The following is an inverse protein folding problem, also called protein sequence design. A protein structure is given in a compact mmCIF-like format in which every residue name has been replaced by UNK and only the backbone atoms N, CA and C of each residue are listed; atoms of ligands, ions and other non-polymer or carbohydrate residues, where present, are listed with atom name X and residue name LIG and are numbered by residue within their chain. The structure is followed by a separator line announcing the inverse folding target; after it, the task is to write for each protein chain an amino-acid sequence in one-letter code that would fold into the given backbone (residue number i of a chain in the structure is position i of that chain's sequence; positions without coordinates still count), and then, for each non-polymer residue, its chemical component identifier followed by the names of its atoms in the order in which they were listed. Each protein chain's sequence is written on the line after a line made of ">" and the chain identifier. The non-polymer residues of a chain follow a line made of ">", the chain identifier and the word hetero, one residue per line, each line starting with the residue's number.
data_IF_904081850058
#
_entry.id   IF_904081850058
#
_cell.length_a   1.000
_cell.length_b   1.000
_cell.length_c   1.000
_cell.angle_alpha   90.00
_cell.angle_beta   90.00
_cell.angle_gamma   90.00
#
_symmetry.space_group_name_H-M   'P 1'
#
loop_
_entity.id
_entity.type
_entity.pdbx_description
1 polymer ?
#
# COMPACT_ATOMS: atom_id res chain seq x y z
N UNK A 1 -9.95 -3.48 3.56
CA UNK A 1 -8.80 -2.54 4.07
C UNK A 1 -8.38 -1.83 4.19
N UNK A 2 -9.26 -0.63 3.53
CA UNK A 2 -9.11 1.03 3.37
C UNK A 2 -10.38 1.64 3.30
N UNK A 3 -11.18 1.27 3.62
CA UNK A 3 -13.06 1.58 3.86
C UNK A 3 -12.97 3.60 3.67
N UNK A 4 -12.51 3.53 4.59
CA UNK A 4 -12.95 5.25 5.08
C UNK A 4 -11.77 6.45 4.36
N UNK A 5 -10.98 6.37 4.00
CA UNK A 5 -10.36 6.61 2.68
C UNK A 5 -10.75 6.75 1.26
N UNK A 6 -11.39 5.49 1.37
CA UNK A 6 -12.32 5.55 -0.11
C UNK A 6 -13.85 6.38 0.06
N UNK A 7 -14.67 5.62 1.18
CA UNK A 7 -15.59 6.87 1.76
C UNK A 7 -15.30 8.52 1.51
N UNK A 8 -13.84 8.63 1.91
CA UNK A 8 -13.76 9.96 2.25
C UNK A 8 -13.78 10.52 0.71
N UNK A 9 -12.98 9.62 -0.36
CA UNK A 9 -13.04 10.22 -2.17
C UNK A 9 -14.16 10.35 -2.56
N UNK A 10 -15.39 9.25 -1.77
CA UNK A 10 -16.50 9.06 -2.50
C UNK A 10 -17.19 10.52 -1.98
N UNK A 11 -17.43 10.60 -0.85
CA UNK A 11 -17.72 12.35 -0.70
C UNK A 11 -17.20 13.59 -1.18
N UNK A 12 -15.99 13.06 -1.46
CA UNK A 12 -15.65 14.46 -2.09
C UNK A 12 -15.46 14.51 -3.80
N UNK A 13 -15.64 13.13 -4.13
CA UNK A 13 -15.68 13.44 -5.87
C UNK A 13 -17.41 12.69 -6.18
N UNK A 14 -17.86 12.36 -5.68
CA UNK A 14 -19.07 11.71 -6.22
C UNK A 14 -20.40 12.71 -5.77
N UNK A 15 -21.10 13.29 -7.05
CA UNK A 15 -22.34 14.21 -6.89
C UNK A 15 -23.15 13.73 -5.77
N UNK A 16 -23.28 14.58 -4.70
CA UNK A 16 -24.71 14.24 -3.75
C UNK A 16 -24.17 13.77 -2.55
N UNK A 17 -22.95 13.72 -2.44
CA UNK A 17 -22.40 12.88 -1.37
C UNK A 17 -21.27 13.78 -0.65
N UNK A 18 -21.36 15.21 -0.89
CA UNK A 18 -20.55 16.64 0.21
C UNK A 18 -20.89 16.18 1.16
N UNK A 19 -22.43 16.22 1.31
CA UNK A 19 -22.96 16.51 3.03
C UNK A 19 -23.02 15.77 4.00
N UNK A 20 -22.54 14.18 3.24
CA UNK A 20 -22.42 13.51 4.08
C UNK A 20 -21.64 12.98 5.05
N UNK A 21 -21.87 12.18 6.26
CA UNK A 21 -21.00 12.29 7.32
C UNK A 21 -20.04 10.77 6.72
N UNK A 22 -18.82 10.68 6.96
CA UNK A 22 -18.21 9.52 6.44
C UNK A 22 -18.48 7.94 7.51
N UNK A 23 -19.05 8.06 8.04
CA UNK A 23 -19.44 6.76 8.58
C UNK A 23 -20.53 6.39 7.77
N UNK A 24 -21.79 7.51 7.72
CA UNK A 24 -22.56 6.91 6.61
C UNK A 24 -22.32 6.42 5.25
N UNK A 25 -21.33 6.93 4.36
CA UNK A 25 -20.85 6.06 3.43
C UNK A 25 -20.26 4.82 3.54
N UNK A 26 -19.62 4.67 4.65
CA UNK A 26 -19.15 3.97 5.14
C UNK A 26 -19.98 2.46 5.03
N UNK A 27 -21.26 2.92 5.99
CA UNK A 27 -22.50 2.50 5.89
C UNK A 27 -23.00 1.55 4.80
N UNK A 28 -23.04 2.43 4.01
CA UNK A 28 -23.72 2.45 2.63
C UNK A 28 -23.02 1.51 1.97
N UNK A 29 -21.59 1.62 1.43
CA UNK A 29 -20.12 0.46 1.16
C UNK A 29 -20.71 -0.85 1.37
N UNK A 30 -20.56 -0.45 2.88
CA UNK A 30 -20.63 -2.23 3.34
C UNK A 30 -22.51 -2.78 3.01
N UNK A 31 -23.25 -1.95 3.35
CA UNK A 31 -24.57 -2.78 2.86
C UNK A 31 -24.54 -3.63 1.50
N UNK A 32 -23.50 -3.32 0.36
CA UNK A 32 -23.66 -2.94 -1.01
C UNK A 32 -22.72 -4.82 -0.78
N UNK A 33 -22.53 -5.43 -0.27
CA UNK A 33 -21.90 -6.46 0.15
C UNK A 33 -22.13 -7.67 1.28
N UNK A 34 -21.98 -8.74 1.09
CA UNK A 34 -22.39 -9.99 1.89
C UNK A 34 -21.21 -10.42 3.02
N UNK A 35 -20.39 -9.75 3.26
CA UNK A 35 -19.25 -9.61 4.27
C UNK A 35 -18.42 -8.86 3.48
N UNK A 36 -16.94 -9.38 4.77
CA UNK A 36 -15.88 -8.70 4.07
C UNK A 36 -14.63 -9.13 5.02
N UNK A 37 -13.35 -9.43 4.52
CA UNK A 37 -12.13 -9.42 4.82
C UNK A 37 -11.21 -8.06 5.31
N UNK A 38 -10.72 -7.81 6.82
CA UNK A 38 -10.28 -6.89 6.93
C UNK A 38 -9.28 -7.00 7.68
N UNK A 39 -8.19 -6.48 7.59
CA UNK A 39 -6.82 -6.11 8.03
C UNK A 39 -6.95 -5.14 8.88
N UNK A 40 -7.06 -4.68 10.21
CA UNK A 40 -6.91 -3.97 11.18
C UNK A 40 -5.85 -3.00 10.90
N UNK A 41 -4.45 -3.33 10.22
CA UNK A 41 -3.37 -2.82 10.69
C UNK A 41 -3.33 -1.67 9.23
N UNK A 42 -4.74 -1.03 8.77
CA UNK A 42 -4.90 -0.31 7.71
C UNK A 42 -5.52 0.55 8.43
N UNK A 43 -6.80 1.12 7.88
CA UNK A 43 -7.67 2.07 8.01
C UNK A 43 -8.13 2.12 9.78
N UNK A 44 -8.34 1.10 10.78
CA UNK A 44 -8.72 0.16 11.73
C UNK A 44 -7.20 1.31 12.75
N UNK A 45 -6.32 1.61 11.89
CA UNK A 45 -4.93 2.31 12.95
C UNK A 45 -4.71 1.16 13.85
N UNK A 46 -4.84 0.01 13.85
CA UNK A 46 -4.38 -1.18 14.95
C UNK A 46 -2.85 -1.60 14.29
N UNK A 47 -1.94 -2.27 14.91
CA UNK A 47 -0.46 -2.31 14.62
C UNK A 47 -0.32 -3.77 14.39
N UNK A 48 -1.23 -4.91 14.66
CA UNK A 48 -2.08 -5.61 14.39
C UNK A 48 -3.62 -6.04 14.01
N UNK A 49 -3.63 -7.07 14.10
CA UNK A 49 -5.21 -7.71 13.78
C UNK A 49 -5.98 -7.46 12.20
N UNK A 50 -7.18 -8.16 11.93
CA UNK A 50 -7.72 -8.31 11.38
C UNK A 50 -9.55 -8.87 11.81
N UNK A 51 -10.42 -9.08 11.19
CA UNK A 51 -11.45 -9.78 11.08
C UNK A 51 -12.40 -10.34 9.97
N UNK A 52 -13.35 -11.11 9.97
CA UNK A 52 -14.18 -11.55 8.55
C UNK A 52 -15.54 -11.20 9.92
N UNK A 53 -16.37 -10.61 8.54
CA UNK A 53 -17.76 -10.76 8.92
C UNK A 53 -18.42 -10.66 7.81
N UNK A 54 -20.10 -11.18 7.49
CA UNK A 54 -20.59 -12.15 7.38
C UNK A 54 -21.94 -12.20 7.32
N UNK A 55 -22.93 -12.05 6.32
CA UNK A 55 -24.46 -12.17 6.80
C UNK A 55 -25.12 -13.50 6.80
N UNK A 56 -24.33 -14.58 6.30
CA UNK A 56 -24.82 -15.70 6.36
C UNK A 56 -24.25 -16.88 7.21
N UNK A 57 -25.13 -17.18 8.36
CA UNK A 57 -24.92 -17.33 9.88
C UNK A 57 -24.52 -19.00 9.36
N UNK A 58 -24.73 -20.18 8.39
CA UNK A 58 -23.85 -20.79 8.05
C UNK A 58 -22.68 -21.03 7.62
N UNK A 59 -22.28 -19.89 6.95
CA UNK A 59 -20.81 -19.78 6.77
C UNK A 59 -20.19 -19.41 8.38
N UNK A 60 -20.91 -18.37 8.92
CA UNK A 60 -20.15 -17.78 10.05
C UNK A 60 -19.81 -18.94 11.31
N UNK A 61 -20.68 -20.16 11.18
CA UNK A 61 -20.42 -21.53 12.08
C UNK A 61 -18.87 -21.70 11.19
N UNK A 62 -18.95 -22.10 9.89
CA UNK A 62 -18.06 -22.98 9.84
C UNK A 62 -16.64 -21.98 9.56
N UNK A 63 -16.99 -20.73 9.77
CA UNK A 63 -15.65 -19.69 9.95
C UNK A 63 -15.25 -19.72 11.50
N UNK A 64 -16.01 -19.78 11.92
CA UNK A 64 -15.68 -19.99 13.28
C UNK A 64 -14.92 -21.14 14.32
N UNK A 65 -15.49 -22.41 13.52
CA UNK A 65 -14.99 -23.55 13.71
C UNK A 65 -13.66 -24.09 13.57
N UNK A 66 -12.98 -22.83 12.29
CA UNK A 66 -11.66 -22.79 11.28
C UNK A 66 -10.98 -21.92 12.15
N UNK A 67 -11.46 -20.89 12.47
CA UNK A 67 -10.47 -19.86 13.06
C UNK A 67 -10.40 -20.61 14.61
N UNK A 68 -11.32 -21.42 15.33
CA UNK A 68 -10.31 -22.11 16.90
C UNK A 68 -9.47 -22.80 16.29
N UNK A 69 -9.52 -23.69 14.75
CA UNK A 69 -8.35 -24.51 14.74
C UNK A 69 -7.14 -23.94 14.22
N UNK A 70 -7.05 -22.21 13.67
CA UNK A 70 -5.94 -21.69 13.03
C UNK A 70 -5.59 -20.59 13.51
N UNK A 71 -6.55 -19.83 14.38
CA UNK A 71 -5.65 -18.37 15.34
C UNK A 71 -6.24 -18.73 16.48
N UNK A 72 -7.49 -18.97 17.19
CA UNK A 72 -7.95 -19.12 18.46
C UNK A 72 -9.69 -18.98 18.66
N UNK A 73 -10.28 -18.75 19.90
CA UNK A 73 -11.57 -18.72 19.95
C UNK A 73 -12.07 -17.95 19.40
N UNK A 74 -13.32 -17.41 19.07
CA UNK A 74 -14.25 -16.48 18.47
C UNK A 74 -14.26 -15.53 18.95
N UNK A 75 -14.48 -15.31 20.31
CA UNK A 75 -14.03 -13.89 21.45
C UNK A 75 -13.06 -13.22 20.93
N UNK A 76 -11.83 -14.24 20.27
CA UNK A 76 -10.86 -13.14 20.31
C UNK A 76 -9.70 -13.30 19.18
N UNK A 77 -10.10 -14.42 18.54
CA UNK A 77 -8.92 -14.27 17.43
C UNK A 77 -7.94 -14.73 17.09
N UNK A 78 -7.02 -14.60 18.35
CA UNK A 78 -5.66 -14.97 18.14
C UNK A 78 -5.22 -13.33 18.13
N UNK A 79 -6.22 -12.36 19.10
CA UNK A 79 -5.38 -11.34 19.55
C UNK A 79 -5.68 -10.87 20.74
N UNK A 80 -4.69 -10.55 21.75
CA UNK A 80 -4.54 -9.95 22.82
C UNK A 80 -5.94 -8.71 23.06
N UNK A 81 -6.90 -9.03 24.33
CA UNK A 81 -7.73 -7.87 24.83
C UNK A 81 -7.48 -6.33 23.98
N UNK A 82 -6.44 -6.02 24.28
CA UNK A 82 -5.55 -4.48 24.01
C UNK A 82 -5.70 -4.87 22.67
N UNK A 83 -5.15 -5.18 22.03
CA UNK A 83 -5.81 -5.05 20.46
C UNK A 83 -6.77 -5.08 20.15
N UNK A 84 -8.04 -5.73 20.39
CA UNK A 84 -9.12 -5.48 19.91
C UNK A 84 -10.01 -4.44 20.39
N UNK A 85 -9.34 -3.67 21.66
CA UNK A 85 -9.66 -2.49 22.15
C UNK A 85 -8.75 -1.09 21.60
N UNK A 86 -8.17 -1.18 21.05
CA UNK A 86 -6.98 -0.29 20.37
C UNK A 86 -7.87 -0.49 18.67
N UNK A 87 -8.07 -1.69 18.34
CA UNK A 87 -8.72 -1.71 16.86
C UNK A 87 -10.20 -0.96 16.55
N UNK A 88 -10.69 -1.27 17.82
CA UNK A 88 -12.42 -0.63 18.40
C UNK A 88 -12.36 0.76 17.94
N UNK A 89 -11.52 1.55 18.85
CA UNK A 89 -10.95 2.75 19.07
C UNK A 89 -10.46 3.78 18.03
N UNK A 90 -9.60 2.86 16.72
CA UNK A 90 -8.95 3.36 16.31
C UNK A 90 -10.37 3.12 14.76
N UNK A 91 -11.08 2.45 14.80
CA UNK A 91 -12.24 2.27 13.78
C UNK A 91 -13.30 3.64 14.06
N UNK A 92 -13.30 4.31 15.31
CA UNK A 92 -13.85 5.60 15.55
C UNK A 92 -13.22 6.76 15.32
N UNK A 93 -12.00 6.63 15.37
CA UNK A 93 -10.70 7.95 14.99
C UNK A 93 -11.00 7.89 13.52
N UNK A 94 -10.77 6.92 12.90
CA UNK A 94 -10.41 6.89 10.96
C UNK A 94 -11.64 7.19 10.43
N UNK A 95 -12.72 7.42 11.28
CA UNK A 95 -13.58 8.03 10.05
C UNK A 95 -14.16 9.87 10.50
N UNK A 96 -13.38 9.89 11.01
CA UNK A 96 -13.23 11.66 11.86
C UNK A 96 -12.84 12.52 10.13
N UNK A 97 -13.09 13.46 9.83
CA UNK A 97 -12.86 14.53 8.88
C UNK A 97 -11.52 14.74 8.76
N UNK A 98 -11.41 15.47 10.01
CA UNK A 98 -10.40 16.27 10.04
C UNK A 98 -9.14 15.46 10.09
N UNK A 99 -8.93 14.68 10.27
CA UNK A 99 -8.32 13.01 10.24
C UNK A 99 -8.01 12.95 8.59
N UNK A 100 -9.12 12.36 8.05
CA UNK A 100 -9.05 11.89 6.72
C UNK A 100 -8.80 13.27 6.01
N UNK A 101 -8.79 14.51 6.42
CA UNK A 101 -8.74 15.58 4.97
C UNK A 101 -7.25 15.75 5.23
N UNK A 102 -6.53 15.56 6.54
CA UNK A 102 -5.09 15.68 6.85
C UNK A 102 -4.21 14.71 6.24
N UNK A 103 -4.93 13.65 6.55
CA UNK A 103 -4.44 11.81 5.57
C UNK A 103 -4.18 11.76 4.39
N UNK A 104 -5.18 12.19 3.42
CA UNK A 104 -5.10 12.28 1.96
C UNK A 104 -4.59 13.31 1.27
N UNK A 105 -4.48 14.57 2.01
CA UNK A 105 -3.54 16.17 1.43
C UNK A 105 -2.07 15.40 1.93
N UNK A 106 -1.92 14.83 2.82
CA UNK A 106 -0.48 14.34 3.07
C UNK A 106 0.24 13.29 1.77
N UNK A 107 -0.79 12.39 1.18
CA UNK A 107 -0.30 11.95 -0.09
C UNK A 107 -0.66 12.96 -1.46
N UNK A 108 -1.60 13.42 -1.33
CA UNK A 108 -1.52 14.44 -2.44
C UNK A 108 -0.58 15.36 -2.82
N UNK A 109 -0.18 15.81 -1.34
CA UNK A 109 1.32 16.63 -1.10
C UNK A 109 2.26 16.03 -1.69
N UNK A 110 2.92 14.63 -1.65
CA UNK A 110 3.92 14.02 -1.99
C UNK A 110 4.12 13.82 -3.94
N UNK A 111 2.44 13.12 -4.17
CA UNK A 111 2.33 13.58 -5.57
C UNK A 111 2.43 14.55 -6.53
N UNK A 112 1.51 15.56 -5.95
CA UNK A 112 1.87 16.29 -6.84
C UNK A 112 2.81 17.47 -6.75
N UNK A 113 4.05 17.20 -5.90
CA UNK A 113 5.23 17.57 -6.01
C UNK A 113 6.35 16.66 -6.68
N UNK A 114 5.77 15.39 -6.62
CA UNK A 114 6.50 14.91 -7.71
C UNK A 114 6.47 15.05 -9.18
N UNK A 115 5.01 14.89 -9.40
CA UNK A 115 4.68 15.92 -10.59
C UNK A 115 5.14 17.17 -11.21
N UNK A 116 5.07 17.83 -10.34
CA UNK A 116 5.99 19.06 -10.71
C UNK A 116 7.25 19.21 -10.58
N UNK A 117 7.99 18.27 -10.20
CA UNK A 117 9.40 18.17 -10.30
C UNK A 117 9.82 17.02 -11.49
N UNK A 118 8.83 16.80 -12.19
CA UNK A 118 9.13 15.87 -13.81
C UNK A 118 9.22 14.29 -13.49
N UNK A 119 9.05 14.31 -12.28
CA UNK A 119 9.09 12.13 -12.07
C UNK A 119 7.50 11.69 -12.32
N UNK A 120 7.86 10.25 -12.92
CA UNK A 120 6.50 9.70 -13.53
C UNK A 120 5.62 9.24 -12.59
N UNK A 121 4.12 9.42 -12.29
CA UNK A 121 3.87 8.79 -10.95
C UNK A 121 2.72 7.97 -11.66
N UNK A 122 2.07 7.08 -10.99
CA UNK A 122 0.47 7.27 -11.41
C UNK A 122 -0.26 8.06 -10.53
N UNK A 123 -1.41 8.75 -12.16
CA UNK A 123 -2.28 9.72 -11.39
C UNK A 123 -3.96 9.06 -11.62
N UNK A 124 -4.72 9.42 -10.70
CA UNK A 124 -4.83 10.32 -9.69
C UNK A 124 -3.88 9.58 -8.41
N UNK A 125 -3.52 10.42 -7.50
CA UNK A 125 -2.91 10.08 -6.73
C UNK A 125 -3.95 8.96 -5.14
N UNK A 126 -3.58 8.09 -4.93
CA UNK A 126 -5.02 7.38 -3.85
C UNK A 126 -4.20 7.43 -2.99
N UNK A 127 -5.38 6.88 -1.93
CA UNK A 127 -5.34 7.53 -0.15
C UNK A 127 -3.88 7.27 0.38
N UNK A 128 -3.33 5.97 -0.13
CA UNK A 128 -2.13 5.87 0.79
C UNK A 128 -1.17 6.01 0.59
N UNK A 129 -0.63 5.98 -0.51
CA UNK A 129 0.87 5.97 -1.15
C UNK A 129 0.82 6.91 -2.42
N UNK A 130 2.02 7.22 -2.73
CA UNK A 130 2.45 7.70 -4.17
C UNK A 130 2.94 6.55 -5.05
N UNK A 131 3.10 6.37 -6.47
CA UNK A 131 3.88 5.09 -7.16
C UNK A 131 4.45 6.10 -8.63
N UNK A 132 5.91 5.46 -8.20
CA UNK A 132 6.47 6.27 -9.04
C UNK A 132 6.42 5.08 -10.61
N UNK A 133 6.86 5.42 -11.67
CA UNK A 133 6.87 4.64 -12.92
C UNK A 133 8.20 4.41 -13.26
N UNK A 134 8.64 2.97 -12.85
CA UNK A 134 10.21 2.82 -12.92
C UNK A 134 10.22 2.89 -14.08
N UNK A 135 9.44 2.43 -15.23
CA UNK A 135 9.86 2.10 -16.47
C UNK A 135 9.88 3.17 -17.35
N UNK A 136 9.28 4.63 -17.29
CA UNK A 136 9.10 5.98 -17.45
C UNK A 136 10.22 6.63 -17.06
N UNK A 137 10.60 6.31 -15.63
CA UNK A 137 11.98 6.92 -14.89
C UNK A 137 13.55 6.21 -15.16
N UNK A 138 13.65 4.93 -15.28
CA UNK A 138 14.29 4.34 -16.32
C UNK A 138 14.49 3.40 -17.43
N UNK A 139 14.42 4.61 -18.76
CA UNK A 139 13.14 3.78 -20.33
C UNK A 139 14.44 2.11 -20.40
N UNK A 140 16.06 2.95 -20.09
CA UNK A 140 17.35 2.12 -20.59
C UNK A 140 17.18 0.82 -19.52
N UNK A 141 16.64 0.66 -18.62
CA UNK A 141 16.77 -1.08 -17.98
C UNK A 141 15.31 -0.94 -18.69
N UNK A 142 15.53 -2.85 -18.96
CA UNK A 142 14.33 -3.49 -19.54
C UNK A 142 13.72 -4.21 -18.30
N UNK A 143 12.83 -4.30 -18.22
CA UNK A 143 11.78 -4.70 -17.16
C UNK A 143 12.34 -6.55 -16.29
N UNK A 144 12.83 -7.20 -17.24
CA UNK A 144 13.43 -8.40 -16.89
C UNK A 144 15.29 -7.75 -16.08
N UNK A 145 15.45 -6.75 -16.09
CA UNK A 145 16.61 -6.24 -15.56
C UNK A 145 16.19 -5.33 -14.24
N UNK A 146 14.68 -5.53 -14.15
CA UNK A 146 14.11 -4.71 -12.67
C UNK A 146 14.55 -3.56 -12.51
N UNK A 147 14.24 -2.63 -13.13
CA UNK A 147 13.96 -1.26 -12.98
C UNK A 147 13.07 -0.58 -12.00
N UNK A 148 12.19 -1.26 -11.24
CA UNK A 148 11.67 -0.92 -9.47
C UNK A 148 12.49 -1.44 -9.02
N UNK A 149 13.13 -2.60 -9.42
CA UNK A 149 13.98 -2.36 -7.26
C UNK A 149 15.41 -1.70 -7.62
N UNK A 150 15.73 -1.18 -8.67
CA UNK A 150 17.08 0.21 -8.82
C UNK A 150 16.46 0.51 -8.38
N UNK A 151 15.01 1.23 -8.99
CA UNK A 151 15.27 2.66 -8.07
C UNK A 151 14.78 2.58 -7.02
N UNK A 152 14.22 1.66 -6.11
CA UNK A 152 13.99 1.25 -4.80
C UNK A 152 15.31 1.12 -4.04
N UNK A 153 16.24 0.14 -4.47
CA UNK A 153 17.53 1.07 -4.21
C UNK A 153 18.54 1.82 -4.22
N UNK A 154 18.07 2.64 -5.34
CA UNK A 154 18.75 4.03 -5.40
C UNK A 154 18.23 5.07 -4.63
N UNK A 155 16.73 5.08 -4.11
CA UNK A 155 16.06 5.88 -2.98
C UNK A 155 17.03 5.39 -1.34
N UNK A 156 17.10 3.77 -1.71
CA UNK A 156 17.42 3.53 0.02
C UNK A 156 19.30 4.46 0.04
N UNK A 157 20.02 4.13 -1.27
CA UNK A 157 21.13 4.52 -1.08
C UNK A 157 21.30 6.14 -0.96
N UNK A 158 20.78 7.19 -1.54
CA UNK A 158 20.04 8.07 -1.98
C UNK A 158 20.18 8.85 -0.24
N UNK A 159 19.25 8.28 0.04
CA UNK A 159 18.58 9.23 1.22
C UNK A 159 18.33 8.30 2.35
N UNK A 160 18.39 7.07 2.50
CA UNK A 160 17.50 6.10 3.74
C UNK A 160 16.00 5.88 3.49
N UNK A 161 15.63 6.11 2.15
CA UNK A 161 14.34 5.96 2.14
C UNK A 161 13.70 4.46 1.20
N UNK A 162 13.45 3.70 2.19
CA UNK A 162 12.90 2.73 1.93
C UNK A 162 11.48 2.20 1.13
N UNK A 163 11.45 2.06 -0.08
CA UNK A 163 10.27 1.78 -0.63
C UNK A 163 10.36 0.50 -1.25
N UNK A 164 8.99 0.04 -1.69
CA UNK A 164 8.63 -1.28 -2.27
C UNK A 164 8.49 -1.67 -3.64
N UNK A 165 8.88 -2.27 -4.05
CA UNK A 165 8.60 -2.41 -5.85
C UNK A 165 7.24 -3.00 -5.96
N UNK A 166 6.90 -3.42 -6.53
CA UNK A 166 5.36 -3.61 -7.50
C UNK A 166 5.76 -3.09 -8.65
N UNK A 167 6.29 -4.92 -8.93
CA UNK A 167 6.45 -5.05 -10.32
C UNK A 167 6.66 -6.78 -10.69
N UNK A 168 7.54 -6.85 -11.97
CA UNK A 168 8.31 -7.64 -12.32
C UNK A 168 8.50 -9.08 -11.42
N UNK A 169 9.29 -8.31 -10.35
CA UNK A 169 9.54 -9.23 -9.42
C UNK A 169 8.64 -9.44 -8.26
N UNK A 170 7.76 -9.00 -7.63
CA UNK A 170 6.36 -9.15 -7.33
C UNK A 170 5.55 -10.43 -7.59
N UNK A 171 5.08 -10.09 -8.42
CA UNK A 171 4.55 -10.52 -9.79
C UNK A 171 5.15 -12.49 -9.68
N UNK A 172 6.66 -12.29 -9.77
CA UNK A 172 7.12 -13.88 -9.93
C UNK A 172 7.38 -14.63 -11.64
N UNK A 173 7.44 -15.60 -10.77
CA UNK A 173 7.06 -16.63 -12.26
C UNK A 173 5.71 -17.15 -12.35
N UNK A 174 5.24 -16.95 -13.52
CA UNK A 174 4.28 -17.97 -13.35
C UNK A 174 4.36 -19.40 -13.16
N UNK A 175 3.42 -20.60 -12.98
CA UNK A 175 3.06 -21.78 -12.76
C UNK A 175 3.70 -22.94 -13.60
N UNK A 176 3.78 -22.46 -14.95
CA UNK A 176 5.12 -22.98 -15.98
C UNK A 176 6.46 -23.13 -15.77
N UNK A 177 6.82 -21.91 -14.28
CA UNK A 177 8.25 -21.68 -14.64
C UNK A 177 8.70 -20.17 -15.22
N UNK A 178 7.90 -19.88 -16.02
CA UNK A 178 8.54 -19.05 -17.14
C UNK A 178 8.12 -17.65 -16.52
N UNK A 179 9.03 -16.34 -16.77
CA UNK A 179 8.78 -14.77 -16.26
C UNK A 179 8.61 -14.07 -17.50
N UNK A 180 7.67 -13.61 -17.27
CA UNK A 180 7.72 -12.73 -18.49
C UNK A 180 7.05 -10.97 -17.24
N UNK A 181 7.54 -9.88 -18.17
CA UNK A 181 7.46 -8.42 -17.36
C UNK A 181 5.91 -8.15 -16.85
N UNK A 182 5.97 -7.89 -16.01
CA UNK A 182 5.10 -7.29 -15.63
C UNK A 182 4.22 -6.52 -16.43
N UNK A 183 2.51 -5.58 -15.98
CA UNK A 183 1.91 -4.40 -16.66
C UNK A 183 2.96 -3.15 -16.56
N UNK A 184 3.25 -3.27 -15.25
CA UNK A 184 4.20 -2.00 -14.89
C UNK A 184 5.06 -2.53 -13.94
N UNK A 185 6.31 -1.77 -13.55
CA UNK A 185 6.82 -1.83 -12.52
C UNK A 185 7.00 -0.59 -11.58
N UNK A 186 6.38 -0.49 -10.85
CA UNK A 186 5.85 1.10 -9.81
C UNK A 186 6.69 0.20 -8.54
N UNK A 187 7.37 1.74 -8.61
CA UNK A 187 7.90 1.64 -6.85
C UNK A 187 6.90 2.88 -5.73
N UNK A 188 6.03 2.15 -5.26
CA UNK A 188 5.45 2.36 -3.66
C UNK A 188 5.92 2.62 -3.08
N UNK A 189 5.80 4.24 -2.89
CA UNK A 189 6.35 5.07 -1.76
C UNK A 189 5.09 4.92 -0.58
N UNK A 190 4.97 4.21 0.48
CA UNK A 190 3.62 3.61 1.21
C UNK A 190 3.78 4.60 2.45
N UNK A 191 2.90 5.60 3.00
CA UNK A 191 2.67 6.55 3.70
C UNK A 191 1.95 5.59 5.21
N UNK A 192 2.54 5.56 6.27
CA UNK A 192 1.72 5.51 7.67
C UNK A 192 1.05 6.42 8.10
N UNK A 193 -0.30 5.92 8.58
CA UNK A 193 -1.14 7.26 9.67
C UNK A 193 -0.40 7.60 10.56
N UNK A 194 -0.06 8.81 10.51
CA UNK A 194 -0.28 9.74 12.04
C UNK A 194 1.42 9.19 12.47
N UNK A 195 2.18 8.66 11.31
CA UNK A 195 3.85 8.49 11.80
C UNK A 195 4.36 9.86 11.02
N UNK A 196 4.49 10.49 10.28
CA UNK A 196 5.40 11.30 9.47
C UNK A 196 4.65 12.42 9.40
N UNK A 197 5.79 13.40 9.60
CA UNK A 197 5.29 15.26 9.04
C UNK A 197 5.71 15.83 7.85
N UNK A 198 5.04 17.12 7.43
CA UNK A 198 5.69 17.51 6.60
C UNK A 198 6.86 17.72 5.95
N UNK A 199 7.60 17.95 6.69
CA UNK A 199 9.24 17.84 6.50
C UNK A 199 9.92 16.76 6.11
N UNK A 200 9.35 15.41 6.43
CA UNK A 200 9.81 14.18 6.35
C UNK A 200 8.92 14.13 4.75
N UNK A 201 7.72 14.27 4.36
CA UNK A 201 7.69 14.68 2.97
C UNK A 201 8.77 15.33 1.99
N UNK A 202 8.92 16.44 2.21
CA UNK A 202 9.44 16.95 1.95
C UNK A 202 11.27 16.62 1.53
N UNK A 203 11.52 15.77 2.43
CA UNK A 203 12.96 15.03 2.21
C UNK A 203 13.30 14.28 1.53
N UNK A 204 11.88 13.19 1.44
CA UNK A 204 11.29 12.43 0.60
C UNK A 204 11.36 12.93 -0.82
N UNK A 205 11.16 13.94 -0.91
CA UNK A 205 10.85 14.93 -2.21
C UNK A 205 12.36 14.85 -2.65
N UNK A 206 12.72 15.63 -2.01
CA UNK A 206 14.13 16.10 -2.32
C UNK A 206 15.04 14.57 -2.69
N UNK A 207 15.14 14.12 -2.00
CA UNK A 207 15.68 12.39 -2.20
C UNK A 207 15.39 11.91 -3.38
N UNK A 208 14.11 11.74 -4.11
CA UNK A 208 13.62 11.82 -5.28
C UNK A 208 13.81 12.47 -6.12
N UNK A 209 14.09 13.58 -6.26
CA UNK A 209 14.67 14.64 -7.43
C UNK A 209 16.11 14.45 -7.42
N UNK A 210 16.60 14.23 -6.19
CA UNK A 210 18.25 13.55 -6.64
C UNK A 210 18.71 12.20 -6.97
N UNK A 211 17.89 11.25 -6.90
CA UNK A 211 17.69 10.27 -7.90
C UNK A 211 17.69 10.44 -9.32
N UNK A 212 16.41 10.92 -9.66
CA UNK A 212 15.56 11.34 -10.75
C UNK A 212 16.87 12.74 -11.64
N UNK A 213 17.25 13.13 -11.22
CA UNK A 213 18.86 13.73 -11.64
C UNK A 213 19.85 12.89 -12.10
N UNK A 214 19.99 11.88 -11.43
CA UNK A 214 20.95 10.53 -11.87
C UNK A 214 20.44 9.48 -12.82
N UNK A 215 19.47 9.46 -13.11
CA UNK A 215 17.85 8.50 -13.24
C UNK A 215 19.18 7.81 -14.37
N UNK A 216 19.64 8.19 -15.47
CA UNK A 216 20.52 8.17 -16.67
C UNK A 216 21.68 6.69 -16.28
N UNK A 217 22.06 7.12 -14.81
CA UNK A 217 23.04 6.75 -14.66
C UNK A 217 23.19 4.77 -13.45
N UNK A 218 21.76 4.78 -13.69
CA UNK A 218 21.50 3.61 -12.56
C UNK A 218 21.43 2.81 -13.68
N UNK A 219 21.89 0.86 -12.88
CA UNK A 219 22.19 0.48 -13.79
C UNK A 219 20.87 -1.05 -13.09
N UNK A 220 20.37 -1.97 -14.27
CA UNK A 220 19.55 -2.99 -13.73
C UNK A 220 20.44 -3.65 -12.33
N UNK A 221 19.01 -4.74 -12.05
CA UNK A 221 19.41 -6.01 -11.11
C UNK A 221 19.00 -7.34 -12.10
N UNK A 222 19.95 -8.15 -11.62
CA UNK A 222 20.26 -9.48 -11.69
C UNK A 222 19.54 -10.53 -10.18
N UNK A 223 18.42 -11.45 -10.41
CA UNK A 223 18.50 -12.27 -8.86
C UNK A 223 19.68 -13.41 -9.25
N UNK A 224 20.62 -13.50 -7.86
CA UNK A 224 21.62 -14.32 -7.84
C UNK A 224 20.97 -15.36 -6.50
N UNK A 225 19.85 -15.24 -5.63
CA UNK A 225 19.33 -16.26 -5.22
C UNK A 225 17.48 -16.03 -4.95
N UNK A 226 16.57 -16.83 -5.03
CA UNK A 226 15.03 -17.16 -5.60
C UNK A 226 14.87 -18.35 -4.67
N UNK A 227 13.40 -17.89 -3.69
CA UNK A 227 13.15 -18.51 -2.55
C UNK A 227 11.99 -19.29 -3.81
N UNK A 228 11.49 -20.35 -3.37
CA UNK A 228 10.06 -21.22 -4.28
C UNK A 228 8.97 -20.45 -4.57
N UNK A 229 8.72 -19.52 -3.63
CA UNK A 229 7.33 -18.75 -3.33
C UNK A 229 7.89 -17.58 -2.72
N UNK A 230 6.58 -16.38 -3.90
CA UNK A 230 6.91 -14.99 -2.76
C UNK A 230 7.89 -14.29 -2.87
N UNK A 231 8.90 -14.72 -3.77
CA UNK A 231 10.19 -14.18 -4.05
C UNK A 231 10.89 -12.49 -3.76
N UNK A 232 9.58 -11.76 -3.30
CA UNK A 232 9.79 -10.31 -3.61
C UNK A 232 10.06 -10.01 -2.02
N UNK A 233 9.70 -11.06 -1.12
CA UNK A 233 9.97 -11.10 -0.10
C UNK A 233 11.88 -11.61 0.72
N UNK A 234 12.22 -12.24 -0.27
CA UNK A 234 13.45 -12.76 0.37
C UNK A 234 14.67 -12.96 -0.76
N UNK A 235 14.16 -12.93 -1.95
CA UNK A 235 14.96 -12.76 -3.53
C UNK A 235 16.85 -11.94 -2.98
N UNK A 236 17.72 -12.65 -3.45
CA UNK A 236 19.10 -11.27 -3.04
C UNK A 236 19.14 -11.18 -4.71
N UNK A 237 19.85 -9.97 -4.79
CA UNK A 237 20.02 -9.30 -6.41
C UNK A 237 21.71 -8.85 -5.98
N UNK A 238 22.05 -9.01 -7.68
CA UNK A 238 23.52 -8.07 -7.62
C UNK A 238 23.08 -7.17 -8.58
N UNK A 239 24.14 -5.86 -8.98
CA UNK A 239 23.99 -5.22 -10.27
C UNK A 239 24.29 -6.07 -11.45
N UNK A 240 23.64 -4.90 -12.27
CA UNK A 240 23.63 -5.76 -13.94
C UNK A 240 25.48 -4.73 -14.13
N UNK A 241 26.78 -5.49 -14.94
CA UNK A 241 27.73 -4.60 -15.47
C UNK A 241 27.42 -3.70 -16.23
#
# INVERSE_FOLDING_TARGET
>A
CRFAENAWFIREREPGQADLYVGDIVREMASLSDGMTMSAKKDPLGNIGGWLAMNDDTLARQCRDLLVLTEGFPTYGGLAGRDLEAVAQGLTEVIDHEYLRYRIRSTAYLGESLVASGIPILTPVGGHAVYIDARAMLPHIPPLHYPGQALAVALYEAGGVRSCEIGTIMFGRHPDGSEHPAAMDLVRLAIPRRTYTQSHIDYVIEVCQQVAARSASLTGFRIVDEPPALRHFTARFEPLA
#
